data_IF_446270116743
#
_entry.id   IF_446270116743
#
_cell.length_a   1.000
_cell.length_b   1.000
_cell.length_c   1.000
_cell.angle_alpha   90.00
_cell.angle_beta   90.00
_cell.angle_gamma   90.00
#
_symmetry.space_group_name_H-M   'P 1'
#
loop_
_entity.id
_entity.type
_entity.pdbx_description
1 polymer ?
#
# COMPACT_ATOMS: atom_id res chain seq x y z
N UNK A 1 4.16 4.56 8.50
CA UNK A 1 2.43 5.17 9.38
C UNK A 1 3.60 5.82 10.33
N UNK A 2 4.23 6.99 10.05
CA UNK A 2 5.16 7.90 11.70
C UNK A 2 4.45 8.92 12.04
N UNK A 3 3.27 9.45 11.59
CA UNK A 3 2.16 10.43 12.42
C UNK A 3 1.44 9.81 12.93
N UNK A 4 1.15 8.47 12.92
CA UNK A 4 0.10 7.71 13.58
C UNK A 4 -1.42 8.61 12.80
N UNK A 5 -1.73 8.60 11.82
CA UNK A 5 -2.95 9.55 11.45
C UNK A 5 -3.86 8.96 10.55
N UNK A 6 -4.08 7.41 11.31
CA UNK A 6 -4.38 6.54 10.61
C UNK A 6 -5.91 7.01 9.66
N UNK A 7 -6.78 7.36 10.45
CA UNK A 7 -7.77 7.93 10.09
C UNK A 7 -7.85 8.76 9.09
N UNK A 8 -6.94 9.57 9.10
CA UNK A 8 -6.35 10.47 8.09
C UNK A 8 -6.34 9.49 5.96
N UNK A 9 -5.38 9.15 6.57
CA UNK A 9 -4.74 7.86 5.82
C UNK A 9 -6.05 7.06 5.03
N UNK A 10 -7.04 6.64 5.92
CA UNK A 10 -8.32 5.76 5.33
C UNK A 10 -9.15 6.21 4.10
N UNK A 11 -9.36 8.51 4.65
CA UNK A 11 -9.97 9.29 4.11
C UNK A 11 -9.61 9.28 2.74
N UNK A 12 -8.13 9.25 3.01
CA UNK A 12 -7.33 9.39 1.25
C UNK A 12 -7.65 8.13 0.35
N UNK A 13 -7.46 6.97 0.94
CA UNK A 13 -7.58 5.87 0.33
C UNK A 13 -8.42 5.68 -0.01
N UNK A 14 -9.78 6.19 0.37
CA UNK A 14 -11.13 6.01 -0.18
C UNK A 14 -11.84 7.09 -1.06
N UNK A 15 -11.01 8.31 -0.67
CA UNK A 15 -11.50 9.27 -1.59
C UNK A 15 -10.83 8.55 -3.17
N UNK A 16 -9.51 7.77 -3.28
CA UNK A 16 -8.99 7.04 -4.71
C UNK A 16 -9.74 6.27 -4.95
N UNK A 17 -10.83 5.65 -3.79
CA UNK A 17 -11.30 4.36 -4.35
C UNK A 17 -12.65 4.61 -5.19
N UNK A 18 -13.17 5.65 -4.72
CA UNK A 18 -14.48 5.99 -5.10
C UNK A 18 -14.26 7.41 -6.26
N UNK A 19 -13.32 8.03 -6.44
CA UNK A 19 -13.07 9.01 -7.64
C UNK A 19 -12.04 8.58 -8.54
N UNK A 20 -11.14 7.51 -8.89
CA UNK A 20 -10.06 6.92 -9.63
C UNK A 20 -10.32 5.90 -9.79
N UNK A 21 -11.20 4.86 -9.79
CA UNK A 21 -11.51 3.15 -9.85
C UNK A 21 -10.89 2.31 -10.45
N UNK A 22 -10.58 3.32 -11.35
CA UNK A 22 -9.13 2.77 -13.22
C UNK A 22 -7.92 3.20 -13.27
N UNK A 23 -7.63 3.58 -11.63
CA UNK A 23 -6.46 4.09 -11.46
C UNK A 23 -5.43 3.45 -11.14
N UNK A 24 -4.25 3.20 -11.65
CA UNK A 24 -3.46 2.29 -10.99
C UNK A 24 -2.78 2.71 -9.51
N UNK A 25 -3.09 3.75 -9.36
CA UNK A 25 -3.34 4.20 -7.56
C UNK A 25 -3.57 3.33 -6.57
N UNK A 26 -5.29 2.61 -7.16
CA UNK A 26 -6.29 1.78 -6.62
C UNK A 26 -5.30 1.02 -5.26
N UNK A 27 -4.08 0.28 -6.07
CA UNK A 27 -3.26 -0.91 -5.53
C UNK A 27 -2.64 -0.58 -4.24
N UNK A 28 -2.24 0.81 -4.29
CA UNK A 28 -1.66 1.41 -3.32
C UNK A 28 -2.34 1.67 -2.23
N UNK A 29 -3.33 2.05 -2.60
CA UNK A 29 -4.89 2.97 -1.92
C UNK A 29 -5.50 1.78 -1.00
N UNK A 30 -5.31 0.91 -1.42
CA UNK A 30 -5.59 -0.45 -0.81
C UNK A 30 -4.82 -1.27 0.53
N UNK A 31 -3.54 -1.00 0.15
CA UNK A 31 -2.31 -1.25 0.92
C UNK A 31 -2.87 -0.28 1.87
N UNK A 32 -2.46 0.54 2.09
CA UNK A 32 -2.79 1.91 2.70
C UNK A 32 -3.94 1.60 3.42
N UNK A 33 -4.97 1.12 2.99
CA UNK A 33 -6.11 0.63 3.88
C UNK A 33 -5.67 -0.22 5.26
N UNK A 34 -5.35 -1.37 4.50
CA UNK A 34 -4.90 -2.75 5.02
C UNK A 34 -3.92 -2.09 6.44
N UNK A 35 -2.68 -1.56 5.94
CA UNK A 35 -2.01 -1.19 7.05
C UNK A 35 -2.49 -0.02 8.40
N UNK A 36 -3.67 0.75 8.04
CA UNK A 36 -4.43 1.81 8.70
C UNK A 36 -5.41 1.09 9.67
N UNK A 37 -6.03 -0.31 9.16
CA UNK A 37 -6.86 -1.02 9.83
C UNK A 37 -6.12 -1.77 10.96
N UNK A 38 -5.02 -2.65 10.02
CA UNK A 38 -3.79 -2.94 11.18
C UNK A 38 -3.73 -2.18 12.44
N UNK A 39 -3.16 -0.93 11.68
CA UNK A 39 -2.96 -0.38 13.30
C UNK A 39 -3.49 0.15 14.42
N UNK A 40 -4.84 0.10 14.18
CA UNK A 40 -6.46 0.48 14.93
C UNK A 40 -7.04 -0.68 15.10
N UNK A 41 -6.35 -1.90 15.13
CA UNK A 41 -7.40 -3.10 15.48
C UNK A 41 -8.09 -3.39 14.97
N UNK A 42 -8.64 -2.76 13.35
CA UNK A 42 -9.63 -3.07 13.17
C UNK A 42 -9.50 -4.69 11.89
N UNK A 43 -9.91 -6.14 12.68
CA UNK A 43 -9.26 -7.21 12.02
C UNK A 43 -10.51 -7.41 10.94
N UNK A 44 -11.52 -7.13 10.97
CA UNK A 44 -12.84 -7.58 10.02
C UNK A 44 -12.47 -6.74 8.56
N UNK A 45 -12.39 -5.36 9.07
CA UNK A 45 -12.48 -4.55 7.62
C UNK A 45 -10.86 -4.54 7.01
N UNK A 46 -9.74 -5.10 7.64
CA UNK A 46 -8.63 -5.60 7.36
C UNK A 46 -8.12 -6.32 6.75
N UNK A 47 -9.43 -7.54 7.12
CA UNK A 47 -9.35 -8.89 6.63
C UNK A 47 -10.32 -8.83 4.70
N UNK A 48 -11.04 -7.77 4.84
CA UNK A 48 -12.01 -7.51 3.83
C UNK A 48 -11.04 -7.18 2.53
N UNK A 49 -10.62 -5.81 3.22
CA UNK A 49 -9.45 -5.36 2.51
C UNK A 49 -8.45 -5.52 1.36
N UNK A 50 -8.04 -6.61 2.39
CA UNK A 50 -6.35 -7.76 1.65
C UNK A 50 -7.66 -8.97 1.10
N UNK A 51 -8.73 -9.37 1.46
CA UNK A 51 -9.42 -10.24 0.15
C UNK A 51 -9.24 -9.24 -1.17
N UNK A 52 -10.17 -8.03 -1.35
CA UNK A 52 -10.37 -7.58 -2.32
C UNK A 52 -8.81 -7.33 -3.07
N UNK A 53 -7.46 -6.87 -2.13
CA UNK A 53 -6.07 -6.79 -2.64
C UNK A 53 -5.80 -8.00 -3.37
N UNK A 54 -6.29 -9.13 -3.16
CA UNK A 54 -5.57 -10.59 -2.99
C UNK A 54 -6.22 -11.12 -4.37
N UNK A 55 -7.57 -10.73 -4.34
CA UNK A 55 -8.75 -11.23 -5.02
C UNK A 55 -8.02 -10.19 -6.76
N UNK A 56 -7.53 -9.09 -6.63
CA UNK A 56 -7.53 -7.88 -7.87
C UNK A 56 -5.88 -7.97 -8.29
N UNK A 57 -5.08 -7.99 -7.12
CA UNK A 57 -3.15 -7.86 -7.46
C UNK A 57 -2.90 -8.86 -6.87
N UNK A 58 -3.03 -10.39 -7.02
CA UNK A 58 -2.19 -11.38 -6.04
C UNK A 58 -1.13 -11.42 -5.85
N UNK A 59 0.11 -10.63 -7.44
CA UNK A 59 1.17 -9.77 -7.20
C UNK A 59 1.70 -8.99 -6.43
N UNK A 60 1.40 -8.15 -5.58
CA UNK A 60 1.35 -7.00 -5.08
C UNK A 60 2.58 -8.20 -3.94
N UNK A 61 3.54 -6.84 -3.60
CA UNK A 61 4.73 -7.57 -2.95
C UNK A 61 3.79 -7.54 -1.21
N UNK A 62 2.98 -7.18 -0.87
CA UNK A 62 2.44 -7.07 0.23
C UNK A 62 1.16 -8.94 0.30
N UNK A 63 1.00 -9.19 -0.60
CA UNK A 63 0.45 -10.57 -0.51
C UNK A 63 1.67 -11.88 -0.73
N UNK A 64 2.61 -11.48 -1.52
CA UNK A 64 3.67 -12.43 -1.98
C UNK A 64 4.72 -12.33 -0.92
N UNK A 65 4.98 -11.52 -0.45
CA UNK A 65 5.85 -11.10 0.82
C UNK A 65 7.52 -10.95 0.21
N UNK A 66 7.34 -10.22 -1.38
CA UNK A 66 8.86 -9.83 -2.24
C UNK A 66 8.72 -8.43 -1.44
N UNK A 67 9.67 -8.17 -1.03
CA UNK A 67 10.04 -6.85 -0.80
C UNK A 67 10.99 -6.47 -1.85
N UNK A 68 10.47 -5.31 -2.88
CA UNK A 68 11.12 -5.13 -4.22
C UNK A 68 12.51 -4.45 -3.82
N UNK A 69 13.67 -5.30 -3.42
CA UNK A 69 14.64 -4.88 -3.18
C UNK A 69 15.62 -3.65 -4.55
N UNK A 70 14.49 -3.19 -5.63
CA UNK A 70 14.85 -2.91 -7.03
C UNK A 70 13.97 -0.93 -6.72
N UNK A 71 14.06 -0.66 -4.92
CA UNK A 71 14.57 0.73 -5.25
C UNK A 71 15.79 1.10 -5.89
N UNK A 72 15.64 1.46 -7.06
CA UNK A 72 16.95 2.11 -7.40
C UNK A 72 17.62 2.92 -6.95
N UNK A 73 18.88 2.36 -5.97
CA UNK A 73 19.66 3.62 -5.37
C UNK A 73 20.36 4.28 -6.05
N UNK A 74 19.97 5.19 -6.62
CA UNK A 74 20.82 6.31 -7.51
C UNK A 74 21.98 6.78 -6.93
N UNK A 75 22.57 6.75 -5.16
CA UNK A 75 23.50 7.14 -4.68
C UNK A 75 24.37 5.86 -5.50
N UNK A 76 23.89 5.03 -5.41
CA UNK A 76 25.05 3.32 -5.96
C UNK A 76 25.55 3.75 -7.37
N UNK A 77 24.58 4.36 -8.21
CA UNK A 77 25.40 4.43 -9.27
C UNK A 77 26.10 6.07 -9.12
N UNK A 78 26.39 6.51 -9.10
CA UNK A 78 27.74 7.92 -8.00
C UNK A 78 27.87 7.14 -7.65
N UNK A 79 28.04 6.30 -6.70
CA UNK A 79 29.86 5.49 -6.06
C UNK A 79 30.27 4.63 -7.26
N UNK A 80 29.75 4.33 -8.16
CA UNK A 80 30.30 3.65 -9.32
C UNK A 80 31.27 4.38 -10.33
N UNK A 81 31.49 5.51 -10.13
CA UNK A 81 31.73 6.55 -10.67
C UNK A 81 33.32 7.16 -10.31
N UNK A 82 33.51 6.62 -9.18
CA UNK A 82 34.95 7.13 -8.20
C UNK A 82 35.84 5.53 -7.85
#
# INVERSE_FOLDING_TARGET
MQRKAYVAALNRSRYVLETYPNSSSVEDALVTMISAYDAMDMADLKGDTLRILKTNYPENPMITGKINEDEKIWWKFWESLY
#
